data_IF_887980061634
#
_entry.id   IF_887980061634
#
_cell.length_a   1.000
_cell.length_b   1.000
_cell.length_c   1.000
_cell.angle_alpha   90.00
_cell.angle_beta   90.00
_cell.angle_gamma   90.00
#
_symmetry.space_group_name_H-M   'P 1'
#
loop_
_entity.id
_entity.type
_entity.pdbx_description
1 polymer ?
#
# COMPACT_ATOMS: atom_id res chain seq x y z
N UNK A 1 4.14 10.78 10.47
CA UNK A 1 4.61 9.78 11.26
C UNK A 1 4.60 8.40 10.72
N UNK A 2 5.69 7.76 11.35
CA UNK A 2 6.10 6.61 10.85
C UNK A 2 5.65 5.49 11.61
N UNK A 3 6.02 4.30 11.14
CA UNK A 3 5.88 2.92 12.34
C UNK A 3 5.47 3.17 13.15
N UNK A 4 6.95 3.08 13.80
CA UNK A 4 7.45 3.15 15.44
C UNK A 4 6.57 3.50 16.25
N UNK A 5 6.40 5.28 15.91
CA UNK A 5 5.92 5.97 16.34
C UNK A 5 4.75 5.96 16.66
N UNK A 6 3.49 5.46 15.32
CA UNK A 6 2.19 4.72 15.35
C UNK A 6 2.41 3.31 17.13
N UNK A 7 3.43 2.75 16.68
CA UNK A 7 3.60 1.28 17.28
C UNK A 7 3.72 2.11 19.02
N UNK A 8 4.20 3.40 18.95
CA UNK A 8 4.37 3.83 21.05
C UNK A 8 2.86 4.56 21.04
N UNK A 9 2.15 4.56 20.30
CA UNK A 9 0.94 5.63 20.48
C UNK A 9 -0.09 5.06 21.07
N UNK A 10 -1.23 5.32 22.10
CA UNK A 10 -2.30 4.21 22.74
C UNK A 10 -3.51 3.47 21.62
N UNK A 11 -3.36 3.71 20.69
CA UNK A 11 -4.44 2.93 19.56
C UNK A 11 -3.74 1.74 19.34
N UNK A 12 -5.05 0.70 18.81
CA UNK A 12 -4.83 -0.43 17.68
C UNK A 12 -5.22 -0.30 16.87
N UNK A 13 -5.65 0.71 16.28
CA UNK A 13 -6.49 0.58 14.84
C UNK A 13 -5.47 0.71 13.43
N UNK A 14 -5.45 -0.02 12.62
CA UNK A 14 -4.69 -0.25 11.42
C UNK A 14 -4.93 0.55 10.44
N UNK A 15 -6.02 1.16 10.92
CA UNK A 15 -6.27 2.18 9.87
C UNK A 15 -5.27 3.45 9.21
N UNK A 16 -4.74 4.03 10.21
CA UNK A 16 -3.52 4.97 10.37
C UNK A 16 -2.65 4.42 9.07
N UNK A 17 -2.61 3.12 8.58
CA UNK A 17 -1.48 2.53 7.89
C UNK A 17 -2.12 1.85 6.76
N UNK A 18 -3.24 2.67 5.87
CA UNK A 18 -3.58 2.65 4.82
C UNK A 18 -2.93 2.97 3.43
N UNK A 19 -2.56 4.66 3.59
CA UNK A 19 -1.50 4.80 2.75
C UNK A 19 -0.32 3.76 2.31
N UNK A 20 0.49 3.47 3.39
CA UNK A 20 1.66 2.81 3.03
C UNK A 20 0.97 1.34 2.57
N UNK A 21 -0.18 0.85 3.27
CA UNK A 21 -1.36 -0.68 2.51
C UNK A 21 -1.21 -0.39 1.02
N UNK A 22 -1.53 0.67 0.78
CA UNK A 22 -2.12 0.99 -0.64
C UNK A 22 -1.14 0.93 -1.68
N UNK A 23 0.00 1.22 -1.34
CA UNK A 23 1.46 1.21 -2.20
C UNK A 23 2.12 0.37 -2.14
N UNK A 24 1.74 -0.68 -0.80
CA UNK A 24 2.41 -2.30 -0.96
C UNK A 24 1.34 -3.06 -2.09
N UNK A 25 0.39 -2.76 -1.59
CA UNK A 25 -0.86 -3.84 -2.42
C UNK A 25 -0.38 -3.53 -3.88
N UNK A 26 -0.55 -1.78 -4.31
CA UNK A 26 -0.23 -1.62 -5.65
C UNK A 26 1.38 -2.45 -6.35
N UNK A 27 2.35 -2.26 -5.62
CA UNK A 27 3.47 -2.98 -5.95
C UNK A 27 3.45 -4.61 -5.89
N UNK A 28 2.50 -5.13 -5.29
CA UNK A 28 2.58 -6.40 -5.35
C UNK A 28 1.89 -6.96 -6.88
N UNK A 29 0.75 -6.23 -6.99
CA UNK A 29 0.46 -5.96 -8.79
C UNK A 29 1.02 -5.71 -9.71
N UNK A 30 2.17 -5.00 -9.25
CA UNK A 30 3.39 -4.80 -10.40
C UNK A 30 4.20 -5.61 -10.31
N UNK A 31 4.55 -6.69 -9.24
CA UNK A 31 5.05 -7.80 -8.86
C UNK A 31 4.81 -8.87 -9.80
N UNK A 32 3.30 -8.76 -9.59
CA UNK A 32 2.37 -10.31 -10.29
C UNK A 32 1.39 -9.92 -10.34
N UNK A 33 1.09 -9.68 -11.76
CA UNK A 33 -0.43 -8.93 -12.48
C UNK A 33 -1.57 -9.58 -11.72
N UNK A 34 -2.15 -8.85 -10.93
CA UNK A 34 -3.71 -8.92 -10.57
C UNK A 34 -3.33 -10.49 -9.46
N UNK A 35 -2.39 -10.34 -8.57
CA UNK A 35 -2.07 -11.41 -7.47
C UNK A 35 -3.46 -11.07 -6.69
N UNK A 36 -3.64 -9.94 -6.30
CA UNK A 36 -4.41 -9.29 -5.37
C UNK A 36 -5.50 -8.61 -6.29
N UNK A 37 -6.84 -8.58 -6.11
CA UNK A 37 -7.99 -7.96 -6.98
C UNK A 37 -8.96 -7.37 -5.93
N UNK A 38 -9.49 -6.05 -5.90
CA UNK A 38 -9.99 -5.32 -5.13
C UNK A 38 -11.35 -5.89 -5.28
N UNK A 39 -12.42 -5.97 -4.21
CA UNK A 39 -13.67 -6.94 -4.42
C UNK A 39 -14.52 -5.33 -4.18
N UNK A 40 -14.53 -4.41 -3.36
CA UNK A 40 -15.07 -3.50 -3.48
C UNK A 40 -16.21 -2.46 -4.34
N UNK A 41 -15.92 -3.24 -5.85
CA UNK A 41 -16.91 -3.20 -6.69
C UNK A 41 -17.93 -4.14 -6.85
N UNK A 42 -17.77 -5.23 -5.44
CA UNK A 42 -19.26 -6.16 -5.57
C UNK A 42 -20.32 -5.44 -5.21
N UNK A 43 -21.42 -5.78 -4.85
CA UNK A 43 -23.12 -5.70 -4.52
C UNK A 43 -22.64 -5.47 -3.06
N UNK A 44 -24.04 -4.57 -2.15
CA UNK A 44 -23.80 -5.05 -0.75
C UNK A 44 -22.62 -5.10 -0.04
N UNK A 45 -21.46 -4.38 -0.58
CA UNK A 45 -19.98 -4.74 0.24
C UNK A 45 -20.39 -3.34 1.15
N UNK A 46 -19.61 -3.43 2.53
CA UNK A 46 -19.41 -2.23 3.38
C UNK A 46 -18.19 -2.60 4.32
N UNK A 47 -17.88 -1.44 4.03
CA UNK A 47 -16.31 -1.93 4.77
C UNK A 47 -16.35 -0.85 6.41
N UNK A 48 -16.46 -1.42 7.31
CA UNK A 48 -16.22 -0.76 8.95
C UNK A 48 -15.12 0.44 8.91
N UNK A 49 -14.27 0.42 8.22
CA UNK A 49 -13.25 1.68 8.29
C UNK A 49 -11.94 1.39 7.05
N UNK A 50 -11.11 2.20 7.85
CA UNK A 50 -9.55 2.46 6.48
C UNK A 50 -8.99 1.14 7.11
N UNK A 51 -9.05 0.60 8.16
CA UNK A 51 -8.20 -0.13 8.10
C UNK A 51 -8.32 -1.71 7.71
N UNK A 52 -9.70 -1.68 6.30
CA UNK A 52 -10.38 -2.33 5.41
C UNK A 52 -9.50 -2.68 4.13
N UNK A 53 -8.31 -3.14 3.90
CA UNK A 53 -8.17 -3.39 2.13
C UNK A 53 -9.21 -4.17 1.70
N UNK A 54 -9.86 -4.07 0.78
CA UNK A 54 -10.82 -4.72 0.14
C UNK A 54 -10.37 -6.18 -0.74
N UNK A 55 -9.50 -6.24 -0.85
CA UNK A 55 -8.41 -7.04 -1.80
C UNK A 55 -8.72 -8.94 -1.45
N UNK A 56 -8.92 -9.48 -2.33
CA UNK A 56 -8.69 -11.00 -2.25
C UNK A 56 -7.95 -11.39 -3.42
N UNK A 57 -7.20 -12.81 -3.48
CA UNK A 57 -6.82 -13.72 -4.24
C UNK A 57 -8.40 -13.65 -5.44
N UNK A 58 -7.90 -13.39 -7.09
CA UNK A 58 -9.17 -13.84 -8.25
C UNK A 58 -10.00 -15.06 -7.75
N UNK A 59 -9.89 -16.05 -7.84
CA UNK A 59 -10.48 -16.78 -6.97
C UNK A 59 -11.25 -17.20 -5.92
N UNK A 60 -11.12 -16.16 -5.05
CA UNK A 60 -11.44 -15.97 -3.50
C UNK A 60 -12.81 -15.01 -3.66
N UNK A 61 -12.34 -13.97 -5.01
CA UNK A 61 -13.72 -12.91 -5.07
C UNK A 61 -14.56 -13.28 -5.88
N UNK A 62 -13.89 -13.93 -6.76
CA UNK A 62 -15.05 -14.96 -7.45
C UNK A 62 -15.91 -15.89 -6.86
N UNK A 63 -15.22 -16.62 -5.73
CA UNK A 63 -16.52 -17.11 -5.05
C UNK A 63 -17.09 -16.32 -4.36
N UNK A 64 -16.94 -15.52 -3.59
CA UNK A 64 -17.83 -14.24 -2.84
C UNK A 64 -18.70 -13.13 -3.73
N UNK A 65 -18.26 -13.24 -4.51
CA UNK A 65 -19.42 -12.65 -5.85
C UNK A 65 -20.67 -13.64 -5.94
N UNK A 66 -20.26 -14.78 -6.28
CA UNK A 66 -21.18 -16.03 -6.23
C UNK A 66 -22.38 -16.31 -4.88
N UNK A 67 -21.46 -16.02 -3.96
CA UNK A 67 -22.07 -16.11 -2.72
C UNK A 67 -23.07 -14.68 -2.16
N UNK A 68 -22.75 -13.70 -2.74
CA UNK A 68 -23.29 -12.33 -2.33
C UNK A 68 -25.06 -12.62 -3.80
N UNK A 69 -24.68 -13.19 -4.50
CA UNK A 69 -25.64 -12.90 -5.63
C UNK A 69 -26.55 -14.45 -4.82
N UNK A 70 -26.41 -15.24 -4.25
CA UNK A 70 -27.40 -16.52 -4.03
C UNK A 70 -27.28 -15.59 -1.99
N UNK A 71 -27.19 -15.20 -1.29
CA UNK A 71 -27.28 -14.28 -0.70
C UNK A 71 -28.59 -12.86 -0.68
N UNK A 72 -28.56 -12.67 -1.91
CA UNK A 72 -29.35 -11.60 -2.17
C UNK A 72 -29.32 -10.54 -1.86
N UNK A 73 -30.32 -9.66 -1.06
CA UNK A 73 -30.25 -8.10 -0.49
C UNK A 73 -29.03 -8.23 0.91
N UNK A 74 -28.68 -9.03 1.38
CA UNK A 74 -28.05 -8.98 2.80
C UNK A 74 -26.92 -7.99 2.48
N UNK A 75 -26.38 -7.42 3.27
CA UNK A 75 -25.43 -6.53 3.74
C UNK A 75 -24.42 -7.22 3.62
N UNK A 76 -22.78 -7.06 3.21
CA UNK A 76 -21.78 -7.72 3.29
C UNK A 76 -20.62 -6.78 4.29
N UNK A 77 -21.26 -6.78 5.70
CA UNK A 77 -20.27 -5.95 6.61
C UNK A 77 -19.01 -6.64 7.11
N UNK A 78 -18.32 -5.91 6.06
CA UNK A 78 -16.44 -6.36 6.59
C UNK A 78 -15.54 -5.50 7.79
N UNK A 79 -15.06 -6.32 8.89
CA UNK A 79 -14.24 -5.98 9.84
C UNK A 79 -12.83 -6.15 9.00
N UNK A 80 -12.44 -7.29 8.41
CA UNK A 80 -10.91 -7.13 8.11
C UNK A 80 -11.29 -7.92 6.79
N UNK A 81 -10.06 -7.85 6.16
CA UNK A 81 -9.88 -8.77 4.70
C UNK A 81 -8.39 -8.87 3.94
N UNK A 82 -7.61 -8.44 3.14
CA UNK A 82 -6.11 -8.39 3.00
C UNK A 82 -5.64 -7.73 4.12
N UNK A 83 -4.52 -8.03 4.92
CA UNK A 83 -4.17 -7.40 5.44
C UNK A 83 -2.70 -7.58 5.34
N UNK A 84 -2.09 -6.33 4.46
CA UNK A 84 -0.70 -5.92 4.79
C UNK A 84 0.40 -6.18 5.42
N UNK A 85 1.57 -6.78 5.23
CA UNK A 85 2.66 -7.00 6.02
C UNK A 85 3.21 -5.48 7.31
N UNK A 86 2.72 -4.08 6.71
CA UNK A 86 2.68 -3.12 7.09
C UNK A 86 1.83 -3.64 8.40
N UNK A 87 0.17 -3.57 8.34
CA UNK A 87 -0.45 -3.64 9.02
C UNK A 87 -0.48 -4.83 10.33
N UNK A 88 0.12 -6.13 9.77
CA UNK A 88 0.58 -7.47 10.34
C UNK A 88 1.46 -6.85 11.06
N UNK A 89 2.61 -6.19 10.96
CA UNK A 89 3.94 -5.30 11.50
C UNK A 89 3.48 -5.04 12.83
N UNK A 90 3.24 -4.43 12.51
CA UNK A 90 2.27 -3.11 13.53
C UNK A 90 1.44 -3.83 14.91
N UNK A 91 0.08 -5.16 14.51
CA UNK A 91 -0.44 -5.66 15.15
C UNK A 91 0.60 -6.95 16.00
N UNK A 92 1.79 -7.54 15.09
CA UNK A 92 2.99 -8.28 15.72
C UNK A 92 3.59 -7.65 16.73
N UNK A 93 4.15 -6.46 16.59
CA UNK A 93 5.12 -5.10 17.24
C UNK A 93 4.07 -5.20 18.85
N UNK A 94 2.97 -4.87 18.63
CA UNK A 94 1.90 -4.37 19.56
C UNK A 94 1.89 -5.78 20.48
N UNK A 95 1.57 -6.74 20.33
CA UNK A 95 1.34 -7.49 20.59
C UNK A 95 2.13 -8.17 21.78
N UNK A 96 3.74 -8.00 20.82
CA UNK A 96 5.12 -8.46 21.47
C UNK A 96 5.12 -7.27 22.99
N UNK A 97 4.88 -6.14 22.46
CA UNK A 97 4.82 -5.28 23.90
C UNK A 97 3.90 -5.28 24.61
N UNK A 98 2.83 -6.54 24.82
CA UNK A 98 1.42 -6.45 25.67
C UNK A 98 0.33 -5.35 25.35
N UNK A 99 0.58 -4.35 24.80
CA UNK A 99 -0.23 -3.92 24.88
C UNK A 99 -1.77 -3.90 24.03
N UNK A 100 -1.53 -4.53 22.58
CA UNK A 100 -2.80 -4.69 21.80
C UNK A 100 -2.61 -6.60 21.50
N UNK A 101 -4.00 -6.80 21.17
CA UNK A 101 -4.41 -8.05 20.05
C UNK A 101 -4.01 -9.36 21.48
N UNK A 102 -4.51 -10.77 21.46
CA UNK A 102 -3.81 -11.75 22.36
C UNK A 102 -3.36 -12.72 21.89
N UNK A 103 -3.20 -12.55 20.24
CA UNK A 103 -2.48 -12.94 19.38
C UNK A 103 -1.91 -12.77 18.32
N UNK A 104 -0.76 -12.78 17.83
CA UNK A 104 -0.25 -12.09 16.49
C UNK A 104 0.79 -13.24 15.94
N UNK A 105 0.80 -13.71 14.05
CA UNK A 105 1.36 -14.03 13.38
C UNK A 105 2.68 -13.10 13.23
N UNK A 106 3.93 -13.99 12.86
CA UNK A 106 4.70 -13.00 12.13
C UNK A 106 4.19 -12.62 10.98
N UNK A 107 4.66 -11.03 10.76
CA UNK A 107 4.95 -10.47 8.86
C UNK A 107 5.36 -11.78 8.16
N UNK A 108 4.14 -11.64 7.05
CA UNK A 108 4.49 -12.98 5.87
C UNK A 108 3.91 -14.02 6.31
N UNK A 109 3.07 -14.27 7.54
CA UNK A 109 2.71 -15.68 7.85
C UNK A 109 0.68 -16.00 8.67
N UNK A 110 0.34 -14.43 8.53
CA UNK A 110 -1.37 -14.32 8.68
C UNK A 110 -1.25 -14.54 7.97
N UNK A 111 -2.75 -15.95 7.97
CA UNK A 111 -3.91 -16.39 7.02
C UNK A 111 -4.21 -14.45 6.57
N UNK A 112 -4.91 -13.46 7.05
CA UNK A 112 -5.03 -12.45 6.44
C UNK A 112 -3.94 -11.97 5.65
N UNK A 113 -2.80 -12.13 5.57
CA UNK A 113 -1.91 -11.92 4.35
C UNK A 113 -1.86 -12.75 3.27
N UNK A 114 -2.61 -14.00 3.23
CA UNK A 114 -2.61 -14.81 2.19
C UNK A 114 -4.40 -13.55 1.09
N UNK A 115 -4.28 -12.98 1.84
CA UNK A 115 -5.85 -12.54 0.15
C UNK A 115 -7.14 -13.65 0.38
N UNK A 116 -7.20 -14.48 0.97
CA UNK A 116 -7.94 -15.38 1.11
C UNK A 116 -9.39 -15.26 2.31
N UNK A 117 -8.40 -14.39 3.71
CA UNK A 117 -9.41 -14.42 4.68
C UNK A 117 -10.36 -13.02 4.80
N UNK A 118 -11.60 -13.02 5.41
CA UNK A 118 -12.78 -12.21 6.05
C UNK A 118 -13.03 -12.22 7.09
N UNK A 119 -12.90 -11.08 7.77
CA UNK A 119 -13.44 -10.91 9.25
C UNK A 119 -15.05 -10.33 8.88
N UNK A 120 -16.12 -11.29 8.68
CA UNK A 120 -17.75 -10.48 8.84
C UNK A 120 -18.23 -9.66 10.09
N UNK A 121 -18.90 -8.67 10.09
CA UNK A 121 -19.13 -8.08 11.26
C UNK A 121 -20.84 -8.78 11.71
N UNK A 122 -21.63 -9.08 10.58
CA UNK A 122 -22.76 -9.82 10.67
C UNK A 122 -22.67 -11.13 10.14
N UNK A 123 -21.54 -12.10 10.77
CA UNK A 123 -21.30 -13.43 10.28
C UNK A 123 -22.87 -14.63 10.17
N UNK A 124 -23.39 -14.30 10.72
CA UNK A 124 -24.55 -15.09 10.96
C UNK A 124 -25.54 -14.56 9.73
N UNK A 125 -25.55 -13.63 8.97
CA UNK A 125 -26.56 -14.06 7.75
C UNK A 125 -25.53 -14.74 6.19
N UNK A 126 -23.79 -15.03 6.92
CA UNK A 126 -23.52 -15.10 5.72
C UNK A 126 -22.77 -16.81 5.96
N UNK A 127 -22.59 -17.44 6.72
CA UNK A 127 -22.33 -18.64 7.31
C UNK A 127 -22.80 -19.60 6.07
N UNK A 128 -23.82 -20.44 6.20
CA UNK A 128 -24.35 -21.16 5.63
C UNK A 128 -24.25 -20.89 3.83
N UNK A 129 -24.25 -19.68 3.18
CA UNK A 129 -23.69 -19.62 2.01
C UNK A 129 -22.25 -19.24 1.33
N UNK A 130 -21.84 -18.99 2.48
CA UNK A 130 -20.26 -18.88 2.12
C UNK A 130 -19.06 -20.36 2.28
N UNK A 131 -20.13 -21.21 3.41
CA UNK A 131 -19.49 -22.48 3.62
C UNK A 131 -20.18 -23.32 2.12
N UNK A 132 -21.00 -23.00 1.53
CA UNK A 132 -21.45 -23.64 0.52
C UNK A 132 -20.77 -22.98 -1.01
N UNK A 133 -20.12 -21.96 -1.09
CA UNK A 133 -18.96 -21.35 -1.87
C UNK A 133 -17.63 -21.56 -1.43
N UNK A 134 -17.40 -22.88 -0.38
CA UNK A 134 -15.94 -22.54 0.13
C UNK A 134 -14.79 -22.13 0.61
N UNK A 135 -15.43 -21.25 1.78
CA UNK A 135 -14.96 -20.64 2.48
C UNK A 135 -15.56 -21.31 4.59
N UNK A 136 -14.47 -21.52 4.86
CA UNK A 136 -14.60 -22.24 6.31
C UNK A 136 -14.80 -21.29 7.03
N UNK A 137 -15.95 -21.33 8.12
CA UNK A 137 -16.23 -20.80 9.34
C UNK A 137 -15.35 -21.11 10.26
N UNK A 138 -14.85 -20.28 10.97
CA UNK A 138 -13.80 -20.45 12.20
C UNK A 138 -14.55 -20.37 13.54
N UNK A 139 -15.75 -20.75 13.67
CA UNK A 139 -17.05 -21.05 14.51
C UNK A 139 -16.79 -20.18 15.64
N UNK A 140 -16.96 -20.54 17.00
CA UNK A 140 -17.15 -19.86 18.57
C UNK A 140 -15.70 -19.55 18.70
N UNK A 141 -14.54 -20.17 18.28
CA UNK A 141 -12.93 -19.46 18.63
C UNK A 141 -13.12 -17.78 17.78
N UNK A 142 -13.54 -17.68 16.12
CA UNK A 142 -13.55 -16.85 15.92
C UNK A 142 -14.49 -16.37 14.93
N UNK A 143 -15.47 -16.21 15.72
CA UNK A 143 -16.83 -15.98 14.87
C UNK A 143 -17.22 -15.36 13.50
N UNK A 144 -16.68 -14.55 13.41
CA UNK A 144 -15.74 -13.57 12.30
C UNK A 144 -14.96 -13.87 11.06
N UNK A 145 -14.93 -14.76 11.43
CA UNK A 145 -13.37 -14.66 10.30
C UNK A 145 -14.29 -16.28 9.98
N UNK A 146 -13.88 -15.57 8.15
CA UNK A 146 -13.65 -16.78 7.01
C UNK A 146 -11.98 -17.04 6.60
N UNK A 147 -12.57 -18.23 6.06
CA UNK A 147 -11.26 -18.47 5.30
C UNK A 147 -11.54 -19.50 3.90
N UNK A 148 -10.97 -18.35 2.49
CA UNK A 148 -11.66 -19.28 1.45
C UNK A 148 -11.01 -20.39 1.07
N UNK A 149 -10.73 -21.62 1.26
CA UNK A 149 -10.02 -22.62 1.15
C UNK A 149 -10.30 -23.98 -0.35
N UNK A 150 -9.63 -23.53 -1.24
CA UNK A 150 -9.78 -24.22 -2.65
C UNK A 150 -8.49 -24.63 -3.58
N UNK A 151 -8.76 -25.91 -3.87
CA UNK A 151 -7.06 -25.66 -4.60
C UNK A 151 -6.95 -24.44 -5.63
N UNK A 152 -5.59 -24.22 -6.26
CA UNK A 152 -5.38 -23.65 -6.97
C UNK A 152 -5.10 -21.80 -6.48
N UNK A 153 -4.91 -21.70 -5.53
CA UNK A 153 -4.70 -20.28 -4.77
C UNK A 153 -3.63 -20.13 -4.58
N UNK A 154 -2.62 -19.19 -3.96
CA UNK A 154 -1.31 -18.99 -3.86
C UNK A 154 -1.29 -19.25 -2.53
N UNK A 155 -0.05 -20.01 -1.88
CA UNK A 155 0.49 -19.95 -0.53
C UNK A 155 1.57 -18.84 -0.32
N UNK A 156 2.01 -18.26 -1.21
CA UNK A 156 3.14 -17.21 -1.43
C UNK A 156 3.05 -15.90 -1.05
N UNK A 157 1.79 -15.20 -0.98
CA UNK A 157 1.36 -13.98 -0.89
C UNK A 157 1.95 -13.30 0.33
N UNK A 158 1.63 -13.74 1.45
CA UNK A 158 2.62 -12.95 2.45
C UNK A 158 4.42 -12.88 1.90
N UNK A 159 5.04 -13.51 0.98
CA UNK A 159 6.40 -13.42 0.95
C UNK A 159 6.16 -12.36 -0.10
N UNK A 160 5.29 -12.33 -1.17
CA UNK A 160 5.05 -11.75 -2.48
C UNK A 160 4.60 -9.50 -1.77
N UNK A 161 4.00 -9.72 -0.46
CA UNK A 161 4.06 -8.61 0.54
C UNK A 161 5.13 -8.37 0.81
N UNK A 162 5.89 -8.96 1.51
CA UNK A 162 7.15 -8.71 2.07
C UNK A 162 8.22 -7.96 1.28
N UNK A 163 8.15 -8.87 -0.44
CA UNK A 163 9.36 -8.66 -1.02
C UNK A 163 9.10 -7.08 -1.84
N UNK A 164 7.29 -6.81 -2.05
CA UNK A 164 6.63 -5.59 -2.12
C UNK A 164 7.14 -4.16 -1.87
N UNK A 165 7.05 -4.93 -0.18
CA UNK A 165 7.40 -3.51 0.50
C UNK A 165 8.95 -3.47 0.42
N UNK A 166 10.00 -4.48 0.48
CA UNK A 166 11.07 -4.75 0.56
C UNK A 166 11.54 -3.38 -1.06
N UNK A 167 11.00 -3.84 -2.22
CA UNK A 167 11.39 -3.18 -3.36
C UNK A 167 10.96 -1.80 -3.12
N UNK A 168 9.83 -1.40 -2.36
CA UNK A 168 9.36 0.19 -1.80
C UNK A 168 10.37 0.95 -1.35
N UNK A 169 10.51 0.11 0.10
CA UNK A 169 12.35 0.51 0.58
C UNK A 169 12.81 1.04 0.24
N UNK A 170 13.76 0.30 -0.82
CA UNK A 170 14.66 0.31 -1.59
C UNK A 170 14.70 1.40 -3.05
N UNK A 171 13.28 1.42 -3.37
CA UNK A 171 12.92 2.47 -4.46
C UNK A 171 13.35 3.64 -3.42
N UNK A 172 12.70 3.88 -2.21
CA UNK A 172 12.63 5.13 -1.54
C UNK A 172 13.66 5.63 -0.93
N UNK A 173 14.55 4.38 -0.27
CA UNK A 173 15.84 4.77 0.22
C UNK A 173 17.23 3.87 -1.17
N UNK A 174 17.48 4.52 -1.60
CA UNK A 174 19.12 4.02 -2.14
C UNK A 174 20.20 4.31 -1.81
N UNK A 175 20.36 4.83 -0.50
CA UNK A 175 21.39 4.66 0.51
C UNK A 175 21.45 3.59 1.82
N UNK A 176 20.16 2.99 1.65
CA UNK A 176 19.83 2.37 3.27
C UNK A 176 19.13 0.96 2.46
N UNK A 177 19.42 0.11 1.35
CA UNK A 177 18.91 -1.21 0.53
C UNK A 177 19.06 -1.91 1.55
N UNK A 178 17.90 -2.97 1.08
CA UNK A 178 17.72 -4.32 1.79
C UNK A 178 17.56 -5.34 0.45
N UNK A 179 17.74 -6.57 1.09
CA UNK A 179 17.60 -7.87 0.05
C UNK A 179 16.25 -7.82 0.27
N UNK A 180 15.45 -7.90 -1.10
CA UNK A 180 14.20 -7.72 -1.74
C UNK A 180 13.95 -9.72 -1.78
N UNK A 181 14.45 -10.35 -0.43
CA UNK A 181 13.80 -11.89 -0.61
C UNK A 181 12.43 -12.05 -0.24
N UNK A 182 11.77 -11.39 -0.01
CA UNK A 182 10.65 -11.69 0.38
C UNK A 182 10.77 -12.36 1.97
N UNK A 183 11.38 -12.17 2.59
CA UNK A 183 11.34 -12.83 4.04
C UNK A 183 11.53 -11.65 5.07
N UNK A 184 10.68 -12.06 6.51
CA UNK A 184 10.75 -10.80 7.25
C UNK A 184 12.32 -11.42 8.31
N UNK A 185 12.93 -10.31 8.72
CA UNK A 185 13.83 -10.34 9.55
C UNK A 185 14.30 -9.30 10.17
N UNK A 186 15.48 -9.30 10.81
CA UNK A 186 15.35 -8.32 11.56
C UNK A 186 15.89 -6.58 10.70
N UNK A 187 16.31 -6.74 9.52
CA UNK A 187 16.65 -5.68 8.22
C UNK A 187 15.36 -5.38 7.86
N UNK A 188 14.61 -5.81 7.63
CA UNK A 188 12.93 -5.80 7.30
C UNK A 188 12.28 -4.84 7.94
N UNK A 189 12.24 -5.79 9.43
CA UNK A 189 11.61 -4.97 10.48
C UNK A 189 12.00 -3.70 11.32
N UNK A 190 13.36 -3.24 11.24
CA UNK A 190 14.21 -2.18 10.98
C UNK A 190 13.86 -0.75 9.82
N UNK A 191 13.40 -1.36 8.80
CA UNK A 191 12.85 -0.87 7.74
C UNK A 191 11.16 -0.44 8.15
N UNK A 192 10.48 -1.48 7.98
CA UNK A 192 9.12 -1.18 8.57
C UNK A 192 8.92 0.10 9.82
N UNK A 193 9.64 -0.07 10.79
CA UNK A 193 9.87 0.57 11.82
C UNK A 193 10.14 2.23 11.47
N UNK A 194 10.94 2.65 10.79
CA UNK A 194 11.01 3.89 9.86
C UNK A 194 10.00 4.45 8.61
N UNK A 195 8.80 3.20 8.22
CA UNK A 195 8.47 3.98 6.54
C UNK A 195 7.50 4.66 7.64
N UNK A 196 7.05 5.46 6.45
CA UNK A 196 5.68 6.70 6.76
C UNK A 196 4.41 5.68 6.68
N UNK A 197 3.43 6.06 7.27
CA UNK A 197 2.13 5.23 7.22
C UNK A 197 1.04 5.53 6.82
N UNK A 198 1.38 6.73 6.16
CA UNK A 198 0.66 7.58 4.93
C UNK A 198 1.30 6.88 3.62
N UNK A 199 2.21 6.59 3.64
CA UNK A 199 3.07 5.87 2.37
C UNK A 199 4.34 6.83 2.29
N UNK A 200 5.20 6.54 1.22
CA UNK A 200 6.57 6.65 0.35
C UNK A 200 5.68 7.92 -0.22
N UNK A 201 6.72 9.20 -0.38
CA UNK A 201 6.24 10.29 -1.09
C UNK A 201 5.80 9.89 -2.53
N UNK A 202 4.62 10.10 -3.05
CA UNK A 202 4.42 9.68 -4.43
C UNK A 202 4.94 10.87 -5.70
N UNK A 203 5.57 11.17 -5.92
CA UNK A 203 6.23 12.27 -7.01
C UNK A 203 6.16 11.56 -8.80
N UNK A 204 5.34 12.25 -8.97
CA UNK A 204 5.58 11.58 -10.80
C UNK A 204 6.78 11.86 -10.99
N UNK A 205 7.58 11.62 -12.36
CA UNK A 205 8.25 11.94 -12.76
C UNK A 205 7.85 12.98 -13.81
N UNK A 206 8.40 14.23 -13.71
CA UNK A 206 8.19 15.59 -14.38
C UNK A 206 8.73 15.43 -15.92
N UNK A 207 8.14 15.86 -17.26
CA UNK A 207 9.19 15.52 -18.92
C UNK A 207 8.03 16.84 -19.34
N UNK A 208 8.45 16.83 -20.21
CA UNK A 208 7.70 17.25 -21.27
C UNK A 208 6.60 16.28 -22.44
N UNK A 209 5.42 16.17 -22.46
CA UNK A 209 4.71 15.84 -22.50
C UNK A 209 3.65 16.17 -23.70
N UNK A 210 2.60 15.91 -23.88
CA UNK A 210 1.12 16.25 -24.68
C UNK A 210 0.09 15.02 -24.32
N UNK A 211 -0.72 15.75 -23.80
CA UNK A 211 -1.02 17.03 -23.26
C UNK A 211 0.29 17.51 -22.03
N UNK A 212 0.80 18.84 -21.80
CA UNK A 212 1.79 19.19 -20.95
C UNK A 212 1.26 18.42 -19.43
N UNK A 213 2.67 18.29 -18.83
CA UNK A 213 2.12 17.80 -17.35
C UNK A 213 1.62 19.07 -16.87
N UNK A 214 0.52 19.34 -15.99
CA UNK A 214 0.20 20.56 -14.93
C UNK A 214 -0.21 19.57 -13.66
N UNK A 215 0.17 20.75 -12.72
CA UNK A 215 -0.01 20.94 -11.34
C UNK A 215 0.83 21.16 -10.40
N UNK A 216 0.65 21.42 -9.12
CA UNK A 216 0.94 21.77 -8.02
C UNK A 216 2.38 21.08 -7.68
N UNK A 217 2.53 19.95 -8.07
CA UNK A 217 3.89 19.58 -8.63
C UNK A 217 4.86 20.07 -9.22
N UNK A 218 4.45 20.72 -10.01
CA UNK A 218 4.80 21.25 -11.17
C UNK A 218 5.54 22.40 -10.64
N UNK A 219 4.60 23.64 -10.21
CA UNK A 219 4.55 24.58 -9.59
C UNK A 219 5.77 24.64 -7.90
N UNK A 220 6.09 23.42 -7.63
CA UNK A 220 6.63 23.53 -6.41
C UNK A 220 8.22 23.27 -7.18
N UNK A 221 8.48 22.30 -8.23
CA UNK A 221 9.34 22.60 -9.05
C UNK A 221 10.07 23.70 -9.51
N UNK A 222 9.08 24.81 -10.45
CA UNK A 222 8.84 25.20 -10.54
C UNK A 222 9.89 26.45 -9.72
N UNK A 223 8.69 26.97 -8.73
CA UNK A 223 9.24 27.61 -7.37
C UNK A 223 10.81 27.18 -6.63
N UNK A 224 11.06 26.01 -6.88
CA UNK A 224 12.00 25.43 -6.19
C UNK A 224 13.39 25.96 -7.12
N UNK A 225 12.99 25.84 -8.71
CA UNK A 225 13.76 26.55 -10.26
C UNK A 225 13.82 28.08 -9.96
N UNK A 226 13.25 28.78 -9.06
CA UNK A 226 12.96 30.13 -9.41
C UNK A 226 14.49 30.34 -8.22
N UNK A 227 14.06 29.77 -6.93
CA UNK A 227 14.82 29.99 -5.89
C UNK A 227 16.27 29.77 -5.81
N UNK A 228 16.47 28.95 -6.39
CA UNK A 228 17.77 28.34 -7.35
C UNK A 228 18.73 29.12 -8.58
N UNK A 229 17.75 30.15 -9.26
CA UNK A 229 18.10 30.84 -9.70
C UNK A 229 17.98 30.29 -11.48
N UNK A 230 17.26 29.46 -11.81
CA UNK A 230 17.18 28.79 -13.33
C UNK A 230 15.68 29.02 -13.85
N UNK A 231 15.05 29.88 -12.76
CA UNK A 231 13.33 30.12 -13.63
C UNK A 231 13.48 31.42 -13.06
N UNK A 232 11.95 32.17 -13.60
CA UNK A 232 11.68 33.23 -13.64
C UNK A 232 10.10 32.98 -12.90
N UNK A 233 9.99 34.23 -11.72
CA UNK A 233 8.44 34.06 -11.14
C UNK A 233 7.78 34.08 -11.77
N UNK A 234 7.64 34.52 -12.94
CA UNK A 234 6.77 34.82 -14.82
C UNK A 234 6.37 33.48 -15.00
N UNK A 235 7.61 32.63 -14.80
CA UNK A 235 7.14 31.01 -15.34
C UNK A 235 6.12 30.12 -14.49
N UNK A 236 6.35 30.51 -13.11
CA UNK A 236 5.55 29.60 -12.15
C UNK A 236 4.10 29.29 -12.60
N UNK A 237 3.70 29.05 -13.79
CA UNK A 237 2.47 28.40 -13.92
C UNK A 237 1.88 27.43 -13.61
N UNK A 238 2.31 26.32 -13.06
CA UNK A 238 1.74 24.98 -13.00
C UNK A 238 1.95 24.23 -14.00
N UNK A 239 2.48 24.66 -15.21
CA UNK A 239 2.67 23.95 -16.52
C UNK A 239 4.23 23.06 -16.54
N UNK A 240 4.68 21.93 -16.89
CA UNK A 240 5.81 21.74 -17.07
C UNK A 240 6.23 21.80 -19.08
N UNK A 241 6.48 23.24 -19.07
CA UNK A 241 7.13 23.73 -20.75
C UNK A 241 8.32 23.79 -21.06
N UNK A 242 8.50 24.33 -21.86
CA UNK A 242 9.74 24.29 -22.72
C UNK A 242 10.46 24.73 -21.84
N UNK A 243 9.94 26.26 -21.45
CA UNK A 243 11.07 27.16 -20.26
C UNK A 243 11.83 26.03 -19.09
N UNK A 244 10.09 25.52 -18.29
CA UNK A 244 10.29 24.60 -17.28
C UNK A 244 11.28 23.67 -17.29
N UNK A 245 11.83 22.62 -18.51
CA UNK A 245 12.30 21.82 -18.54
C UNK A 245 13.80 22.49 -19.13
N UNK A 246 13.86 23.71 -20.14
CA UNK A 246 15.28 24.11 -20.08
C UNK A 246 15.72 24.62 -18.40
N UNK A 247 14.97 25.29 -17.87
CA UNK A 247 15.53 25.54 -16.15
C UNK A 247 15.88 24.41 -15.18
N UNK A 248 15.21 23.15 -15.91
CA UNK A 248 15.96 21.57 -15.29
C UNK A 248 16.86 21.44 -15.70
N UNK A 249 17.44 21.48 -17.21
CA UNK A 249 18.72 21.12 -18.06
C UNK A 249 19.74 21.93 -16.82
N UNK A 250 19.30 22.85 -17.03
CA UNK A 250 20.56 24.23 -16.46
C UNK A 250 21.01 23.66 -14.91
N UNK A 251 19.74 22.98 -14.16
CA UNK A 251 19.51 22.88 -13.20
C UNK A 251 20.23 21.48 -12.64
N UNK A 252 20.55 20.75 -13.48
CA UNK A 252 21.14 18.92 -13.81
C UNK A 252 22.58 19.61 -13.78
N UNK A 253 23.00 20.44 -15.00
CA UNK A 253 24.22 20.55 -15.03
C UNK A 253 24.87 20.75 -14.11
N UNK A 254 24.42 22.06 -13.30
CA UNK A 254 24.84 22.79 -12.11
C UNK A 254 25.42 21.53 -11.31
N UNK A 255 24.68 20.79 -10.94
CA UNK A 255 24.11 20.14 -9.93
C UNK A 255 24.80 18.65 -10.65
N UNK A 256 25.49 18.40 -11.54
CA UNK A 256 26.28 17.22 -11.78
C UNK A 256 25.43 16.07 -12.25
N UNK A 257 24.37 16.17 -12.77
CA UNK A 257 22.84 14.86 -12.51
C UNK A 257 23.11 15.18 -13.96
N UNK A 258 22.15 13.70 -14.30
CA UNK A 258 22.19 13.44 -15.55
C UNK A 258 21.28 14.58 -16.73
N UNK A 259 21.80 15.29 -17.41
CA UNK A 259 20.79 16.37 -17.92
C UNK A 259 20.08 16.02 -19.56
N UNK A 260 18.75 15.66 -18.65
CA UNK A 260 17.85 14.95 -19.71
C UNK A 260 16.05 16.16 -19.32
N UNK A 261 16.42 16.89 -18.75
CA UNK A 261 15.31 17.63 -18.35
C UNK A 261 14.06 17.06 -18.05
N UNK A 262 14.56 15.69 -17.42
CA UNK A 262 13.46 14.80 -16.52
C UNK A 262 13.46 15.33 -14.96
N UNK A 263 12.25 15.69 -14.07
CA UNK A 263 12.62 15.94 -12.66
C UNK A 263 12.21 14.77 -12.22
N UNK A 264 12.93 13.67 -11.88
CA UNK A 264 13.37 12.30 -11.15
C UNK A 264 13.34 12.59 -9.86
N UNK A 265 13.63 11.80 -9.18
CA UNK A 265 13.99 11.52 -7.51
C UNK A 265 15.42 12.32 -7.16
N UNK A 266 16.03 12.32 -8.07
CA UNK A 266 17.62 13.05 -7.78
C UNK A 266 17.73 14.64 -8.23
N UNK A 267 16.84 14.55 -9.17
CA UNK A 267 16.33 16.51 -9.36
C UNK A 267 15.86 16.97 -8.45
N UNK A 268 14.52 16.29 -7.94
CA UNK A 268 13.78 16.74 -6.64
C UNK A 268 14.69 16.85 -4.90
N UNK A 269 15.35 16.05 -5.46
CA UNK A 269 16.35 15.64 -4.02
C UNK A 269 16.93 16.98 -3.77
N UNK A 270 18.36 17.09 -5.17
CA UNK A 270 19.10 18.28 -5.08
C UNK A 270 17.91 19.93 -5.34
N UNK A 271 17.07 19.52 -5.86
CA UNK A 271 15.58 20.76 -5.31
C UNK A 271 15.40 20.84 -3.93
N UNK A 272 15.50 19.74 -3.31
CA UNK A 272 14.87 20.02 -1.81
C UNK A 272 13.63 19.96 -1.23
N UNK A 273 12.82 19.26 -2.56
CA UNK A 273 11.80 18.49 -2.70
C UNK A 273 11.80 17.54 -2.11
N UNK A 274 10.09 17.17 -1.41
CA UNK A 274 9.68 15.68 -0.94
C UNK A 274 10.56 14.64 -2.02
N UNK A 275 10.89 13.54 -1.40
CA UNK A 275 11.20 12.49 -2.52
C UNK A 275 11.28 10.89 -1.69
#
# INVERSE_FOLDING_TARGET
MNLKELIQASGCDTGAISGLSSQIIGQMNLLIPSVLVDFSDLPNFEASGKQVNPYLQPIAKESLRRAIQENGSKKLKINSAYRTVAQQYFIYSKWQKGLCFSKAAQPGLSNHEDGLALDISNFDDWITVLEKHGWDWFGSGDKVHFSFVRSGVRDDIGNIGLKAFQQLWNKFNPSDTIKDDGLFGDKTSKRLDLSPIDGFPTFRTLKIKSPLIQGDDVREVQQALVKGGFLTFANVNGDYDDATKTAVEQFQSQKHLGIDGVVGRQTRKELGLPT
#
